data_IF_827347826546
#
_entry.id   IF_827347826546
#
_cell.length_a   1.000
_cell.length_b   1.000
_cell.length_c   1.000
_cell.angle_alpha   90.00
_cell.angle_beta   90.00
_cell.angle_gamma   90.00
#
_symmetry.space_group_name_H-M   'P 1'
#
loop_
_entity.id
_entity.type
_entity.pdbx_description
1 polymer ?
#
# COMPACT_ATOMS: atom_id res chain seq x y z
N UNK A 1 2.39 -11.18 23.71
CA UNK A 1 2.02 -10.44 23.32
C UNK A 1 0.75 -9.92 22.99
N UNK A 2 -0.26 -9.95 24.24
CA UNK A 2 -2.06 -9.85 23.96
C UNK A 2 -2.61 -9.02 23.22
N UNK A 3 -3.25 -9.84 21.99
CA UNK A 3 -3.80 -8.60 21.01
C UNK A 3 -4.71 -7.84 21.31
N UNK A 4 -4.90 -7.52 22.48
CA UNK A 4 -5.99 -6.29 23.17
C UNK A 4 -5.42 -5.28 23.47
N UNK A 5 -4.05 -4.80 23.16
CA UNK A 5 -3.47 -3.93 23.59
C UNK A 5 -3.28 -3.17 22.33
N UNK A 6 -3.01 -3.82 21.35
CA UNK A 6 -3.07 -3.47 19.75
C UNK A 6 -4.44 -2.54 19.07
N UNK A 7 -5.71 -2.99 19.49
CA UNK A 7 -6.80 -2.57 19.09
C UNK A 7 -6.96 -1.39 20.17
N UNK A 8 -6.45 -1.23 20.83
CA UNK A 8 -6.61 0.30 21.98
C UNK A 8 -6.11 1.29 21.69
N UNK A 9 -4.84 0.74 20.61
CA UNK A 9 -4.16 2.27 20.00
C UNK A 9 -4.81 2.88 18.91
N UNK A 10 -5.10 1.50 18.08
CA UNK A 10 -6.03 2.10 16.92
C UNK A 10 -7.25 3.23 16.76
N UNK A 11 -7.63 2.90 18.06
CA UNK A 11 -8.96 3.89 18.67
C UNK A 11 -8.49 5.14 18.92
N UNK A 12 -7.51 5.48 19.62
CA UNK A 12 -6.70 6.59 20.27
C UNK A 12 -6.32 7.86 19.06
N UNK A 13 -6.43 7.74 17.41
CA UNK A 13 -5.80 8.41 16.79
C UNK A 13 -7.05 9.32 16.39
N UNK A 14 -8.25 8.82 15.91
CA UNK A 14 -9.63 9.19 15.43
C UNK A 14 -10.22 10.10 15.93
N UNK A 15 -9.90 11.02 17.23
CA UNK A 15 -10.52 11.94 17.82
C UNK A 15 -10.01 12.99 17.17
N UNK A 16 -9.86 13.62 15.95
CA UNK A 16 -9.50 14.69 15.91
C UNK A 16 -10.72 15.44 15.61
N UNK A 17 -11.47 16.29 16.55
CA UNK A 17 -12.11 17.67 16.36
C UNK A 17 -12.78 17.48 15.03
N UNK A 18 -13.85 17.38 14.36
CA UNK A 18 -14.72 18.92 13.50
C UNK A 18 -15.00 19.87 14.54
N UNK A 19 -13.91 20.59 14.50
CA UNK A 19 -14.67 22.23 14.92
C UNK A 19 -15.25 22.57 13.89
N UNK A 20 -16.48 23.30 13.66
CA UNK A 20 -17.79 23.58 13.05
C UNK A 20 -16.71 25.22 12.11
N UNK A 21 -16.91 25.17 10.90
CA UNK A 21 -16.71 26.66 10.41
C UNK A 21 -17.76 27.28 10.11
N UNK A 22 -17.80 28.68 11.27
CA UNK A 22 -18.82 29.41 10.56
C UNK A 22 -18.99 30.50 9.43
N UNK A 23 -20.03 30.36 9.14
CA UNK A 23 -20.00 30.66 8.02
C UNK A 23 -20.21 32.12 7.91
N UNK A 24 -19.49 33.05 7.06
CA UNK A 24 -19.85 34.88 7.35
C UNK A 24 -18.71 35.31 6.53
N UNK A 25 -19.36 36.28 5.46
CA UNK A 25 -18.77 37.42 4.48
C UNK A 25 -18.25 36.83 3.10
N UNK A 26 -19.10 37.39 2.05
CA UNK A 26 -18.61 37.22 0.01
C UNK A 26 -17.15 38.29 0.76
N UNK A 27 -16.52 37.74 0.41
CA UNK A 27 -15.08 38.11 0.41
C UNK A 27 -15.20 37.76 -1.33
N UNK A 28 -15.19 38.77 -2.43
CA UNK A 28 -14.93 38.57 -3.45
C UNK A 28 -13.04 38.04 -3.77
N UNK A 29 -12.99 36.46 -3.82
CA UNK A 29 -11.36 35.48 -3.92
C UNK A 29 -11.44 36.26 -5.25
N UNK A 30 -10.26 37.22 -5.71
CA UNK A 30 -9.44 36.68 -6.63
C UNK A 30 -9.51 35.96 -7.21
N UNK A 31 -9.53 35.90 -8.20
CA UNK A 31 -9.60 34.40 -9.34
C UNK A 31 -8.21 33.99 -9.51
N UNK A 32 -7.66 33.31 -8.42
CA UNK A 32 -6.48 32.86 -8.29
C UNK A 32 -6.44 31.97 -9.71
N UNK A 33 -6.06 32.62 -10.99
CA UNK A 33 -5.57 31.88 -12.24
C UNK A 33 -5.20 30.24 -11.89
N UNK A 34 -6.18 29.51 -11.63
CA UNK A 34 -5.37 28.26 -11.53
C UNK A 34 -3.95 27.74 -12.49
N UNK A 35 -2.72 27.87 -12.32
CA UNK A 35 -1.96 27.47 -13.14
C UNK A 35 -2.60 26.21 -13.61
N UNK A 36 -3.05 26.03 -14.84
CA UNK A 36 -3.63 24.82 -15.52
C UNK A 36 -1.65 24.00 -15.92
N UNK A 37 -1.65 23.43 -14.78
CA UNK A 37 0.06 22.57 -15.34
C UNK A 37 0.08 21.59 -16.63
N UNK A 38 0.15 22.25 -17.68
CA UNK A 38 0.50 22.20 -19.47
C UNK A 38 0.27 20.79 -18.80
N UNK A 39 -0.52 20.05 -19.95
CA UNK A 39 -1.13 18.99 -20.37
C UNK A 39 -0.15 17.46 -20.62
N UNK A 40 1.06 17.80 -19.87
CA UNK A 40 1.81 16.66 -19.91
C UNK A 40 2.11 15.93 -18.78
N UNK A 41 1.75 16.32 -17.15
CA UNK A 41 2.35 15.96 -16.09
C UNK A 41 0.99 14.80 -16.17
N UNK A 42 1.07 13.46 -16.43
CA UNK A 42 0.34 12.34 -16.58
C UNK A 42 0.50 11.15 -15.39
N UNK A 43 1.83 11.52 -15.46
CA UNK A 43 2.42 10.23 -15.12
C UNK A 43 2.89 10.47 -13.75
N UNK A 44 3.42 9.42 -12.93
CA UNK A 44 3.83 9.15 -11.62
C UNK A 44 4.88 8.35 -11.36
N UNK A 45 5.78 8.35 -10.88
CA UNK A 45 6.58 7.24 -10.26
C UNK A 45 6.82 7.41 -8.96
N UNK A 46 6.91 6.47 -8.20
CA UNK A 46 7.29 6.52 -6.59
C UNK A 46 7.65 5.65 -5.93
N UNK A 47 8.60 5.89 -4.68
CA UNK A 47 9.10 4.65 -4.33
C UNK A 47 8.01 4.39 -2.63
N UNK A 48 7.94 3.39 -1.72
CA UNK A 48 7.35 2.85 -0.74
C UNK A 48 8.52 2.46 0.18
N UNK A 49 8.72 4.24 0.61
CA UNK A 49 9.80 3.69 1.66
C UNK A 49 9.55 2.96 3.06
N UNK A 50 8.54 2.95 3.41
CA UNK A 50 7.87 2.26 4.47
C UNK A 50 7.94 0.33 4.30
N UNK A 51 7.92 0.15 2.99
CA UNK A 51 7.80 -1.33 2.49
C UNK A 51 9.44 -2.00 2.53
N UNK A 52 10.23 -0.28 1.88
CA UNK A 52 11.82 -0.73 1.79
C UNK A 52 12.41 -1.03 3.01
N UNK A 53 11.81 -0.09 4.05
CA UNK A 53 12.58 -0.75 5.67
C UNK A 53 12.26 -1.78 5.92
N UNK A 54 11.03 -2.77 5.57
CA UNK A 54 10.20 -3.60 5.55
C UNK A 54 11.04 -4.99 5.51
N UNK A 55 11.88 -4.54 4.32
CA UNK A 55 12.57 -5.29 3.52
C UNK A 55 11.89 -6.08 2.08
N UNK A 56 10.93 -5.15 1.68
CA UNK A 56 10.10 -5.43 0.45
C UNK A 56 10.45 -4.22 -0.14
N UNK A 57 11.17 -3.43 -0.47
CA UNK A 57 11.34 -2.28 -1.57
C UNK A 57 9.89 -3.06 -2.57
N UNK A 58 9.18 -1.37 -2.72
CA UNK A 58 7.83 -1.07 -3.78
C UNK A 58 7.95 -0.21 -4.45
N UNK A 59 7.77 -0.64 -5.74
CA UNK A 59 8.32 1.00 -6.83
C UNK A 59 6.45 1.05 -7.41
N UNK A 60 5.90 2.22 -7.17
CA UNK A 60 4.33 2.49 -7.58
C UNK A 60 4.53 3.31 -8.82
N UNK A 61 4.34 3.06 -10.05
CA UNK A 61 3.65 3.87 -11.29
C UNK A 61 2.48 4.27 -10.90
N UNK A 62 1.78 5.07 -11.74
CA UNK A 62 0.49 5.88 -11.80
C UNK A 62 0.41 6.76 -13.04
N UNK A 63 -0.53 6.56 -13.73
CA UNK A 63 -0.86 7.41 -14.81
C UNK A 63 -2.45 8.25 -14.63
N UNK A 64 -2.65 8.94 -15.08
CA UNK A 64 -4.09 9.98 -14.46
C UNK A 64 -4.75 9.80 -16.06
N UNK A 65 -5.76 8.99 -15.44
CA UNK A 65 -6.95 9.44 -16.59
C UNK A 65 -7.78 10.13 -16.98
N UNK A 66 -7.87 11.17 -15.56
CA UNK A 66 -9.01 12.56 -15.70
C UNK A 66 -8.09 13.10 -14.24
N UNK A 67 -8.57 14.27 -14.23
CA UNK A 67 -8.10 14.82 -13.01
C UNK A 67 -8.58 14.70 -11.67
N UNK A 68 -9.32 13.41 -11.62
CA UNK A 68 -9.65 12.72 -9.91
C UNK A 68 -9.61 11.44 -10.20
N UNK A 69 -8.60 10.77 -11.30
CA UNK A 69 -9.05 9.25 -11.66
C UNK A 69 -7.79 8.93 -11.70
N UNK A 70 -6.83 7.85 -11.49
CA UNK A 70 -5.28 7.49 -11.78
C UNK A 70 -5.87 5.63 -11.50
N UNK A 71 -4.76 4.85 -12.31
CA UNK A 71 -4.65 4.00 -12.64
C UNK A 71 -2.74 3.16 -12.27
N UNK A 72 -2.99 2.63 -11.65
CA UNK A 72 -1.33 2.15 -11.59
C UNK A 72 -0.89 0.80 -11.17
N UNK A 73 0.37 0.58 -11.40
CA UNK A 73 0.63 -0.69 -10.54
C UNK A 73 1.79 -0.37 -9.85
N UNK A 74 1.92 -1.23 -8.78
CA UNK A 74 2.83 -1.13 -7.43
C UNK A 74 3.31 -2.70 -7.74
N UNK A 75 4.50 -2.85 -8.00
CA UNK A 75 5.93 -3.77 -7.93
C UNK A 75 6.74 -4.10 -6.21
N UNK A 76 6.77 -5.14 -5.98
CA UNK A 76 7.33 -4.96 -4.76
C UNK A 76 8.14 -6.30 -4.86
N UNK A 77 9.48 -6.40 -4.35
CA UNK A 77 10.38 -7.59 -4.69
C UNK A 77 11.29 -7.77 -3.40
N UNK A 78 10.90 -9.08 -2.60
CA UNK A 78 11.50 -9.04 -1.08
C UNK A 78 13.42 -9.16 -1.47
N UNK A 79 14.47 -8.80 -1.13
CA UNK A 79 15.27 -8.17 -0.68
C UNK A 79 15.60 -9.31 0.85
N UNK A 80 15.16 -9.47 1.20
CA UNK A 80 15.24 -10.42 2.37
C UNK A 80 14.76 -11.88 1.77
N UNK A 81 16.20 -12.98 2.61
CA UNK A 81 16.16 -14.76 2.46
C UNK A 81 14.62 -15.22 2.93
N UNK A 82 14.36 -16.10 2.17
CA UNK A 82 13.06 -16.63 2.56
C UNK A 82 12.47 -17.82 3.84
N UNK A 83 13.95 -17.47 4.31
CA UNK A 83 13.70 -18.07 6.23
C UNK A 83 13.31 -16.84 6.91
N UNK A 84 13.27 -15.69 6.52
CA UNK A 84 12.79 -14.47 6.88
C UNK A 84 11.83 -14.08 6.73
N UNK A 85 11.29 -14.10 5.42
CA UNK A 85 9.92 -13.56 5.08
C UNK A 85 9.75 -14.36 4.11
N UNK A 86 8.22 -14.62 4.19
CA UNK A 86 7.31 -15.78 3.36
C UNK A 86 6.97 -15.19 1.75
N UNK A 87 6.72 -13.71 2.33
CA UNK A 87 6.81 -12.92 0.96
C UNK A 87 7.86 -12.71 0.21
N UNK A 88 7.39 -12.99 -1.36
CA UNK A 88 8.98 -13.14 -1.87
C UNK A 88 8.59 -11.68 -2.99
N UNK A 89 7.17 -11.88 -3.71
CA UNK A 89 7.25 -10.70 -4.79
C UNK A 89 5.89 -10.47 -4.55
N UNK A 90 5.19 -9.05 -4.79
CA UNK A 90 3.77 -8.64 -5.36
C UNK A 90 3.43 -7.78 -6.08
N UNK A 91 2.79 -8.19 -6.96
CA UNK A 91 1.97 -7.28 -8.15
C UNK A 91 0.78 -6.79 -8.25
N UNK A 92 0.52 -5.62 -7.91
CA UNK A 92 -1.03 -5.12 -7.53
C UNK A 92 -0.87 -4.06 -8.38
N UNK A 93 -1.67 -3.93 -9.87
CA UNK A 93 -2.43 -3.17 -10.59
C UNK A 93 -3.96 -2.65 -9.56
N UNK A 94 -3.56 -1.22 -9.56
CA UNK A 94 -4.87 -0.38 -8.75
C UNK A 94 -5.97 0.81 -9.40
N UNK A 95 -6.59 0.91 -9.38
CA UNK A 95 -7.36 1.99 -9.69
C UNK A 95 -7.91 3.58 -8.34
N UNK A 96 -7.46 4.47 -8.45
CA UNK A 96 -7.87 5.31 -7.48
C UNK A 96 -8.71 6.49 -7.63
N UNK A 97 -9.57 6.78 -7.04
CA UNK A 97 -10.73 7.41 -6.86
C UNK A 97 -10.00 9.24 -5.82
N UNK A 98 -9.87 10.47 -6.68
CA UNK A 98 -9.44 11.34 -5.41
C UNK A 98 -10.24 12.00 -5.10
N UNK A 99 -10.13 13.25 -4.35
CA UNK A 99 -11.43 13.85 -3.65
C UNK A 99 -10.78 15.13 -3.59
N UNK A 100 -10.05 15.66 -3.98
CA UNK A 100 -9.07 17.00 -4.04
C UNK A 100 -9.53 18.02 -4.94
N UNK A 101 -8.68 19.03 -4.51
CA UNK A 101 -8.82 20.72 -5.67
C UNK A 101 -7.95 20.86 -6.66
N UNK A 102 -6.88 20.02 -6.46
CA UNK A 102 -5.78 20.05 -7.24
C UNK A 102 -5.95 18.40 -7.90
N UNK A 103 -5.42 18.64 -9.23
CA UNK A 103 -5.39 17.16 -10.15
C UNK A 103 -4.89 16.21 -9.40
N UNK A 104 -5.72 14.73 -9.22
CA UNK A 104 -5.05 14.02 -8.87
C UNK A 104 -3.91 14.31 -7.28
N UNK A 105 -4.76 14.71 -6.35
CA UNK A 105 -4.23 15.18 -5.33
C UNK A 105 -5.07 14.97 -3.79
N UNK A 106 -4.51 14.54 -2.68
CA UNK A 106 -5.48 15.24 -1.50
C UNK A 106 -5.99 13.71 -1.11
N UNK A 107 -7.26 13.66 -0.70
CA UNK A 107 -7.64 12.27 -0.07
C UNK A 107 -7.87 11.64 -1.22
N UNK A 108 -7.59 9.97 -1.32
CA UNK A 108 -7.97 9.28 -2.00
C UNK A 108 -8.74 7.94 -1.37
N UNK A 109 -9.57 7.27 -2.44
CA UNK A 109 -9.55 5.52 -2.40
C UNK A 109 -9.05 4.74 -3.90
N UNK A 110 -8.67 4.08 -3.10
CA UNK A 110 -7.68 2.77 -4.46
C UNK A 110 -8.78 1.60 -4.01
N UNK A 111 -9.23 0.81 -5.36
CA UNK A 111 -9.28 -0.12 -5.29
C UNK A 111 -8.16 -1.39 -6.15
N UNK A 112 -7.53 -2.21 -5.36
CA UNK A 112 -6.54 -3.07 -6.21
C UNK A 112 -6.95 -4.42 -6.30
N UNK A 113 -6.23 -5.33 -6.87
CA UNK A 113 -5.70 -6.64 -7.02
C UNK A 113 -4.13 -6.85 -6.47
N UNK A 114 -4.33 -8.07 -6.29
CA UNK A 114 -3.05 -8.72 -5.94
C UNK A 114 -2.93 -10.23 -6.45
N UNK A 115 -1.23 -9.85 -6.89
CA UNK A 115 -0.71 -11.43 -7.62
C UNK A 115 0.33 -11.22 -6.85
N UNK A 116 0.41 -12.57 -5.80
CA UNK A 116 1.22 -12.37 -4.68
C UNK A 116 2.05 -13.60 -4.56
N UNK A 117 3.47 -13.56 -4.79
CA UNK A 117 4.78 -15.04 -4.00
C UNK A 117 4.69 -14.95 -3.16
N UNK A 118 4.58 -16.28 -2.33
CA UNK A 118 5.51 -16.80 -1.93
C UNK A 118 5.80 -17.94 -1.52
N UNK A 119 6.59 -18.15 -0.46
CA UNK A 119 7.73 -19.18 0.05
C UNK A 119 7.22 -19.78 1.13
N UNK A 120 7.10 -21.24 1.64
CA UNK A 120 6.34 -21.71 2.44
C UNK A 120 7.81 -22.88 2.66
N UNK A 121 7.92 -22.64 4.17
CA UNK A 121 8.87 -23.57 4.34
C UNK A 121 8.77 -25.04 5.58
N UNK A 122 8.13 -25.64 5.07
CA UNK A 122 7.45 -26.69 5.81
C UNK A 122 8.78 -27.83 6.41
N UNK A 123 8.96 -28.00 7.84
CA UNK A 123 9.73 -28.67 8.56
C UNK A 123 9.34 -29.79 9.14
N UNK A 124 9.31 -31.14 8.69
CA UNK A 124 9.16 -32.50 8.82
C UNK A 124 10.23 -32.98 9.89
N UNK A 125 9.51 -33.38 10.79
CA UNK A 125 10.89 -34.08 11.82
C UNK A 125 10.41 -35.52 12.01
N UNK A 126 11.44 -35.88 11.48
CA UNK A 126 11.05 -37.83 11.89
C UNK A 126 11.82 -38.18 12.88
N UNK A 127 11.18 -39.02 14.01
CA UNK A 127 11.17 -39.53 14.75
C UNK A 127 11.72 -41.06 14.87
N UNK A 128 12.71 -41.56 16.11
CA UNK A 128 13.09 -43.00 16.29
C UNK A 128 11.91 -43.20 16.99
N UNK A 129 11.79 -44.75 17.46
CA UNK A 129 11.34 -45.56 17.89
C UNK A 129 10.84 -44.92 19.24
N UNK A 130 12.07 -44.12 20.31
CA UNK A 130 12.54 -43.68 21.60
C UNK A 130 11.80 -42.52 21.54
N UNK A 131 11.46 -41.49 20.34
CA UNK A 131 11.00 -40.36 20.63
C UNK A 131 11.43 -39.28 20.14
N UNK A 132 12.96 -39.98 19.94
CA UNK A 132 14.01 -39.18 19.67
C UNK A 132 13.76 -38.32 18.12
N UNK A 133 13.91 -36.84 17.87
CA UNK A 133 13.92 -36.21 16.69
C UNK A 133 15.72 -37.08 16.07
N UNK A 134 16.03 -37.16 15.39
CA UNK A 134 17.14 -38.00 14.15
C UNK A 134 17.20 -37.24 13.11
N UNK A 135 16.33 -36.63 12.63
CA UNK A 135 16.29 -35.95 11.44
C UNK A 135 15.00 -34.64 10.87
N UNK A 136 15.62 -33.85 10.54
CA UNK A 136 14.78 -32.80 10.37
C UNK A 136 14.78 -32.57 8.57
N UNK A 137 13.75 -32.66 7.50
CA UNK A 137 13.59 -32.43 6.62
C UNK A 137 12.69 -31.07 6.09
N UNK A 138 13.65 -30.63 5.51
CA UNK A 138 13.14 -28.85 5.35
C UNK A 138 13.18 -28.79 3.74
N UNK A 139 11.50 -28.32 3.62
CA UNK A 139 11.09 -28.52 2.05
C UNK A 139 10.70 -27.07 2.18
N UNK A 140 10.89 -26.05 0.88
CA UNK A 140 10.70 -25.26 0.65
C UNK A 140 9.62 -25.12 -0.74
N UNK A 141 8.55 -24.98 -0.93
CA UNK A 141 7.47 -24.90 -1.56
C UNK A 141 6.67 -23.10 -1.95
N UNK A 142 7.03 -22.74 -3.66
CA UNK A 142 6.35 -21.59 -3.68
C UNK A 142 5.04 -21.66 -4.14
N UNK A 143 4.60 -20.76 -4.03
CA UNK A 143 2.55 -20.52 -4.26
C UNK A 143 2.27 -19.02 -4.47
N UNK A 144 1.42 -19.22 -5.46
CA UNK A 144 1.12 -17.82 -6.03
C UNK A 144 -0.66 -17.47 -6.20
N UNK A 145 -0.48 -16.81 -5.29
CA UNK A 145 -1.77 -16.35 -4.79
C UNK A 145 -2.42 -15.17 -5.33
N UNK A 146 -3.88 -15.15 -5.96
CA UNK A 146 -4.83 -14.06 -6.29
C UNK A 146 -5.76 -13.59 -5.29
N UNK A 147 -5.56 -12.13 -5.35
CA UNK A 147 -6.53 -11.63 -4.40
C UNK A 147 -7.23 -9.85 -4.75
N UNK A 148 -7.95 -9.38 -3.91
CA UNK A 148 -8.75 -8.18 -4.08
C UNK A 148 -8.75 -7.24 -2.31
N UNK A 149 -8.44 -5.97 -2.65
CA UNK A 149 -8.21 -5.06 -1.36
C UNK A 149 -8.78 -3.78 -2.15
N UNK A 150 -8.91 -3.40 -0.85
CA UNK A 150 -9.07 -1.76 -1.12
C UNK A 150 -8.13 -0.83 -0.16
N UNK A 151 -7.33 0.47 -0.78
CA UNK A 151 -6.62 1.40 0.51
C UNK A 151 -7.50 3.08 0.31
N UNK A 152 -7.58 3.37 1.65
CA UNK A 152 -7.55 4.88 1.68
C UNK A 152 -6.36 5.41 2.34
N UNK A 153 -6.21 6.95 1.53
CA UNK A 153 -4.81 7.43 1.86
C UNK A 153 -4.96 9.01 1.42
N UNK A 154 -4.06 9.73 1.64
CA UNK A 154 -3.95 11.38 1.19
C UNK A 154 -1.94 11.53 0.58
N UNK A 155 -2.78 11.89 -0.67
CA UNK A 155 -1.55 12.46 -1.45
C UNK A 155 -0.95 14.19 -1.67
N UNK A 156 0.28 14.64 -1.61
CA UNK A 156 0.49 15.95 -1.05
C UNK A 156 1.42 16.17 -2.47
N UNK A 157 0.99 17.11 -3.58
CA UNK A 157 1.78 17.22 -4.66
C UNK A 157 2.31 18.99 -4.39
N UNK A 158 3.42 19.30 -4.45
CA UNK A 158 4.29 20.35 -4.25
C UNK A 158 4.63 20.35 -5.90
N UNK A 159 4.85 22.14 -6.00
CA UNK A 159 4.97 22.82 -6.80
C UNK A 159 5.97 22.62 -8.16
N UNK A 160 6.93 21.84 -7.20
CA UNK A 160 8.12 20.85 -8.49
C UNK A 160 7.81 19.05 -8.63
N UNK A 161 6.60 19.14 -8.67
CA UNK A 161 6.64 18.00 -9.22
C UNK A 161 6.88 16.93 -8.36
N UNK A 162 7.08 17.42 -7.20
CA UNK A 162 7.49 16.25 -6.34
C UNK A 162 6.40 16.03 -5.67
N UNK A 163 6.15 14.63 -5.24
CA UNK A 163 4.78 13.86 -4.63
C UNK A 163 5.49 13.15 -3.29
N UNK A 164 4.33 13.46 -1.99
CA UNK A 164 4.19 12.99 -1.15
C UNK A 164 3.18 12.31 -0.93
N UNK A 165 2.90 10.76 -0.43
CA UNK A 165 1.49 9.87 -0.13
C UNK A 165 1.53 9.02 1.31
N UNK A 166 0.63 8.99 1.58
CA UNK A 166 0.20 7.61 2.60
C UNK A 166 -0.81 7.01 2.57
N UNK A 167 -0.71 5.98 2.98
CA UNK A 167 -2.10 5.11 2.41
C UNK A 167 -1.63 3.58 3.43
N UNK A 168 -3.25 3.72 4.04
CA UNK A 168 -3.49 2.35 4.58
C UNK A 168 -5.17 1.37 3.82
N UNK A 169 -4.59 0.28 4.36
CA UNK A 169 -5.49 -0.42 3.77
C UNK A 169 -5.13 -1.95 3.25
N UNK A 170 -5.84 -2.99 2.81
CA UNK A 170 -5.47 -4.44 2.84
C UNK A 170 -6.12 -5.42 1.60
N UNK A 171 -6.29 -6.47 1.45
CA UNK A 171 -6.84 -7.12 1.00
C UNK A 171 -7.38 -8.44 1.10
N UNK A 172 -7.66 -9.34 0.78
CA UNK A 172 -8.19 -10.82 0.93
C UNK A 172 -7.51 -11.68 -0.18
N UNK A 173 -6.71 -12.90 0.06
CA UNK A 173 -6.64 -14.03 -0.69
C UNK A 173 -7.13 -14.57 -1.12
N UNK A 174 -7.66 -15.27 -2.50
CA UNK A 174 -8.18 -16.31 -2.81
C UNK A 174 -7.42 -17.71 -2.96
N UNK A 175 -8.03 -18.56 -2.72
CA UNK A 175 -7.07 -19.71 -2.51
C UNK A 175 -6.79 -20.54 -1.25
N UNK A 176 -5.81 -21.63 -1.37
CA UNK A 176 -5.62 -22.46 0.11
C UNK A 176 -4.01 -21.50 0.57
N UNK A 177 -4.12 -20.25 0.59
CA UNK A 177 -2.89 -19.74 1.00
C UNK A 177 -2.77 -19.80 2.40
N UNK A 178 -1.87 -19.62 3.22
CA UNK A 178 -1.89 -20.10 4.86
C UNK A 178 -2.00 -18.88 4.79
N UNK A 179 -1.59 -17.22 4.59
CA UNK A 179 -1.75 -15.92 5.02
C UNK A 179 -3.22 -15.71 4.47
N UNK A 180 -4.31 -15.55 4.47
CA UNK A 180 -5.66 -15.38 3.72
C UNK A 180 -5.74 -13.59 3.47
N UNK A 181 -4.83 -12.87 4.09
CA UNK A 181 -5.23 -11.53 3.85
C UNK A 181 -3.23 -10.72 3.80
N UNK A 182 -3.51 -9.75 2.77
CA UNK A 182 -2.23 -8.79 2.34
C UNK A 182 -2.48 -7.36 2.87
N UNK A 183 -1.44 -6.79 3.66
CA UNK A 183 -1.44 -5.45 3.97
C UNK A 183 -1.64 -4.75 3.02
N UNK A 184 -1.83 -3.34 2.64
CA UNK A 184 -1.51 -2.36 1.63
C UNK A 184 -1.33 -1.16 2.29
N UNK A 185 -0.10 -1.05 2.82
CA UNK A 185 0.40 0.50 3.49
C UNK A 185 1.54 0.82 2.68
N UNK A 186 1.71 1.75 3.42
CA UNK A 186 2.97 2.89 2.61
C UNK A 186 3.24 4.67 2.77
N UNK A 187 4.03 5.03 2.69
CA UNK A 187 4.44 6.10 3.05
C UNK A 187 5.88 6.06 1.66
N UNK A 188 5.27 7.33 0.65
CA UNK A 188 5.95 6.80 -0.24
C UNK A 188 6.29 8.57 -0.96
N UNK A 189 7.19 8.25 -1.69
CA UNK A 189 8.30 9.57 -2.13
C UNK A 189 8.22 9.46 -4.02
N UNK A 190 7.73 10.28 -4.55
CA UNK A 190 8.03 10.41 -5.85
C UNK A 190 7.90 11.94 -6.89
N UNK A 191 7.86 11.44 -7.82
CA UNK A 191 7.80 12.46 -8.98
C UNK A 191 6.48 12.45 -9.87
N UNK A 192 6.14 13.18 -9.81
CA UNK A 192 5.13 13.45 -11.47
C UNK A 192 5.86 14.01 -12.57
N UNK A 193 5.58 13.38 -14.25
CA UNK A 193 6.26 13.93 -15.25
C UNK A 193 5.40 13.62 -16.11
#
# INVERSE_FOLDING_TARGET
>A
MNCKAIISIAVLVFSVSVFGQKENSIVKVPTHQSDSLKGTDQNELRINLMMAVLGLPELNYERYISDNMGVGLAVAISVEKASTMSLRSMFTPFYRLYFGNKKASGFFIEGNMAVIGQNQTISNYVYDQNGITYQTIVTTRSTTNFGFGAAVGAKFLARNGFVGEVFVGGGRLLGESIDQAYPRVGICLGKRF
#
